data_IF_816938289391
#
_entry.id   IF_816938289391
#
_cell.length_a   1.000
_cell.length_b   1.000
_cell.length_c   1.000
_cell.angle_alpha   90.00
_cell.angle_beta   90.00
_cell.angle_gamma   90.00
#
_symmetry.space_group_name_H-M   'P 1'
#
loop_
_entity.id
_entity.type
_entity.pdbx_description
1 polymer ?
#
# COMPACT_ATOMS: atom_id res chain seq x y z
N UNK A 1 -37.57 -44.26 -0.51
CA UNK A 1 -35.91 -44.25 -0.20
C UNK A 1 -35.58 -43.50 -0.71
N UNK A 2 -35.30 -43.24 -2.28
CA UNK A 2 -34.48 -42.42 -3.31
C UNK A 2 -35.00 -40.92 -3.03
N UNK A 3 -36.36 -40.41 -2.58
CA UNK A 3 -36.64 -38.94 -2.64
C UNK A 3 -35.97 -38.67 -1.84
N UNK A 4 -36.00 -39.21 -0.59
CA UNK A 4 -35.24 -38.54 0.80
C UNK A 4 -33.85 -38.68 1.03
N UNK A 5 -33.16 -39.30 -0.11
CA UNK A 5 -31.58 -39.57 0.12
C UNK A 5 -31.33 -38.21 -0.71
N UNK A 6 -32.04 -37.76 -2.23
CA UNK A 6 -31.77 -36.60 -2.86
C UNK A 6 -32.18 -35.08 -2.19
N UNK A 7 -32.89 -35.36 -1.40
CA UNK A 7 -33.37 -34.37 -0.60
C UNK A 7 -32.12 -34.02 0.45
N UNK A 8 -31.88 -34.44 1.43
CA UNK A 8 -30.59 -34.20 1.93
C UNK A 8 -29.07 -34.63 1.41
N UNK A 9 -29.06 -34.94 0.65
CA UNK A 9 -27.71 -34.53 -0.33
C UNK A 9 -27.70 -33.25 -1.18
N UNK A 10 -28.93 -32.75 -1.45
CA UNK A 10 -29.07 -31.42 -2.13
C UNK A 10 -29.02 -30.45 -1.32
N UNK A 11 -29.69 -30.67 0.48
CA UNK A 11 -29.66 -29.85 1.46
C UNK A 11 -28.58 -29.23 1.86
N UNK A 12 -27.80 -30.30 2.19
CA UNK A 12 -26.29 -30.55 2.80
C UNK A 12 -25.22 -29.77 1.93
N UNK A 13 -25.61 -30.49 0.54
CA UNK A 13 -24.54 -29.91 -0.67
C UNK A 13 -24.62 -28.62 -0.48
N UNK A 14 -26.14 -28.07 -0.24
CA UNK A 14 -26.21 -26.55 -0.64
C UNK A 14 -25.45 -25.54 0.26
N UNK A 15 -25.77 -25.99 1.45
CA UNK A 15 -25.19 -25.34 2.97
C UNK A 15 -23.60 -25.52 2.95
N UNK A 16 -23.05 -26.61 2.51
CA UNK A 16 -21.77 -26.66 2.54
C UNK A 16 -21.39 -25.61 1.53
N UNK A 17 -21.56 -25.91 -0.08
CA UNK A 17 -21.07 -24.16 -0.93
C UNK A 17 -21.44 -23.34 -0.76
N UNK A 18 -22.57 -23.00 0.07
CA UNK A 18 -22.59 -21.79 0.84
C UNK A 18 -21.46 -21.21 1.81
N UNK A 19 -20.54 -22.17 2.80
CA UNK A 19 -20.04 -21.71 3.28
C UNK A 19 -18.57 -21.58 2.92
N UNK A 20 -18.62 -22.40 1.53
CA UNK A 20 -16.91 -22.80 0.98
C UNK A 20 -16.95 -21.13 0.01
N UNK A 21 -18.21 -20.89 -0.47
CA UNK A 21 -18.04 -19.09 -0.93
C UNK A 21 -17.97 -18.26 -0.07
N UNK A 22 -18.59 -18.47 1.14
CA UNK A 22 -18.44 -17.14 1.98
C UNK A 22 -16.90 -17.14 2.89
N UNK A 23 -16.34 -18.71 2.78
CA UNK A 23 -14.86 -18.25 3.19
C UNK A 23 -13.95 -17.47 2.63
N UNK A 24 -14.18 -18.60 0.81
CA UNK A 24 -13.65 -17.57 0.33
C UNK A 24 -13.85 -16.02 0.22
N UNK A 25 -14.96 -15.46 -0.19
CA UNK A 25 -15.58 -13.98 -0.07
C UNK A 25 -14.14 -13.51 1.06
N UNK A 26 -14.14 -14.32 2.23
CA UNK A 26 -13.66 -13.58 3.30
C UNK A 26 -12.28 -13.52 3.61
N UNK A 27 -11.56 -14.33 2.55
CA UNK A 27 -10.66 -14.66 2.55
C UNK A 27 -9.45 -13.73 1.21
N UNK A 28 -10.46 -13.69 0.50
CA UNK A 28 -10.54 -12.56 -0.59
C UNK A 28 -10.12 -11.09 0.00
N UNK A 29 -10.80 -10.78 0.63
CA UNK A 29 -10.99 -9.39 1.12
C UNK A 29 -9.59 -8.72 2.05
N UNK A 30 -9.91 -10.02 3.10
CA UNK A 30 -8.74 -10.06 4.07
C UNK A 30 -7.34 -9.96 3.48
N UNK A 31 -7.05 -10.96 2.34
CA UNK A 31 -5.78 -10.75 2.14
C UNK A 31 -5.68 -9.15 1.32
N UNK A 32 -6.32 -8.82 0.20
CA UNK A 32 -5.95 -7.77 -0.26
C UNK A 32 -6.18 -6.74 0.92
N UNK A 33 -6.51 -6.54 2.10
CA UNK A 33 -6.60 -5.03 2.49
C UNK A 33 -5.09 -5.53 3.65
N UNK A 34 -4.85 -6.81 4.27
CA UNK A 34 -3.18 -7.15 4.34
C UNK A 34 -2.45 -6.62 3.68
N UNK A 35 -2.13 -7.31 2.03
CA UNK A 35 -1.47 -6.93 1.46
C UNK A 35 -0.72 -5.25 1.03
N UNK A 36 -1.85 -4.35 1.09
CA UNK A 36 -1.93 -3.33 0.99
C UNK A 36 -1.84 -2.16 1.87
N UNK A 37 -2.40 -2.84 3.04
CA UNK A 37 -2.00 -2.09 4.16
C UNK A 37 -0.58 -2.50 4.88
N UNK A 38 -0.15 -3.33 4.33
CA UNK A 38 1.31 -3.88 4.92
C UNK A 38 2.57 -2.84 3.98
N UNK A 39 1.94 -2.82 2.86
CA UNK A 39 2.75 -2.15 1.66
C UNK A 39 2.83 -0.69 1.64
N UNK A 40 1.40 -0.08 2.27
CA UNK A 40 1.60 1.14 2.72
C UNK A 40 2.36 1.70 4.03
N UNK A 41 2.23 0.22 4.91
CA UNK A 41 3.21 0.56 6.05
C UNK A 41 4.38 1.07 5.86
N UNK A 42 5.16 -0.49 4.73
CA UNK A 42 6.19 -0.54 4.13
C UNK A 42 6.61 1.18 3.75
N UNK A 43 6.32 1.64 2.81
CA UNK A 43 6.37 3.27 2.52
C UNK A 43 6.36 3.98 3.35
N UNK A 44 5.31 3.99 4.43
CA UNK A 44 5.10 4.73 5.72
C UNK A 44 6.37 4.89 6.39
N UNK A 45 6.79 3.54 6.90
CA UNK A 45 8.19 3.52 7.59
C UNK A 45 9.36 4.04 7.13
N UNK A 46 9.54 3.85 5.49
CA UNK A 46 10.58 4.40 4.70
C UNK A 46 10.67 5.72 4.68
N UNK A 47 9.61 6.34 4.45
CA UNK A 47 9.02 8.12 4.16
C UNK A 47 9.46 8.57 5.84
N UNK A 48 9.54 8.02 6.81
CA UNK A 48 9.23 7.77 8.22
C UNK A 48 11.12 8.23 8.38
N UNK A 49 11.75 7.35 7.96
CA UNK A 49 13.32 6.97 8.38
C UNK A 49 13.71 8.21 7.23
N UNK A 50 13.35 8.35 6.37
CA UNK A 50 14.18 9.73 5.86
C UNK A 50 13.63 11.12 6.26
N UNK A 51 12.16 11.47 6.89
CA UNK A 51 12.02 12.50 8.18
C UNK A 51 12.86 12.59 8.49
N UNK A 52 13.34 11.60 9.61
CA UNK A 52 14.58 11.16 10.68
C UNK A 52 15.69 12.36 10.22
N UNK A 53 16.11 11.40 9.34
CA UNK A 53 17.74 11.62 8.69
C UNK A 53 17.49 13.17 8.14
N UNK A 54 16.57 13.67 7.38
CA UNK A 54 16.42 15.05 7.19
C UNK A 54 16.37 15.65 8.33
N UNK A 55 15.71 15.34 9.34
CA UNK A 55 15.32 16.45 10.60
C UNK A 55 16.86 16.68 11.06
N UNK A 56 17.72 15.16 11.34
CA UNK A 56 18.54 15.45 12.18
C UNK A 56 19.82 16.16 10.99
N UNK A 57 19.66 15.87 9.72
CA UNK A 57 20.89 16.66 9.30
C UNK A 57 20.88 18.25 9.12
N UNK A 58 19.26 18.39 8.99
CA UNK A 58 18.76 20.01 9.38
C UNK A 58 19.38 20.75 10.72
N UNK A 59 19.22 19.87 11.49
CA UNK A 59 19.46 20.13 12.81
C UNK A 59 21.34 20.72 13.18
N UNK A 60 21.62 19.13 12.30
CA UNK A 60 23.27 19.08 13.19
C UNK A 60 24.06 20.23 12.09
N UNK A 61 22.81 20.81 10.85
CA UNK A 61 24.42 21.39 9.73
C UNK A 61 24.80 20.63 8.61
N UNK A 62 24.07 19.40 8.78
CA UNK A 62 25.41 17.91 7.50
C UNK A 62 25.00 18.31 6.02
N UNK A 63 24.81 19.17 5.63
CA UNK A 63 24.46 19.73 3.82
C UNK A 63 25.47 18.68 2.95
N UNK A 64 26.80 18.44 3.38
CA UNK A 64 27.60 17.53 2.60
C UNK A 64 27.50 16.17 2.78
N UNK A 65 27.27 15.78 4.16
CA UNK A 65 26.84 14.67 4.15
C UNK A 65 25.41 14.21 3.66
N UNK A 66 24.85 15.09 3.57
CA UNK A 66 22.95 14.55 3.66
C UNK A 66 23.00 14.91 1.90
N UNK A 67 23.90 15.62 1.64
CA UNK A 67 23.94 15.04 -0.34
C UNK A 67 24.27 14.04 -0.61
N UNK A 68 25.04 13.32 0.06
CA UNK A 68 26.13 11.79 -0.28
C UNK A 68 24.60 10.40 0.37
N UNK A 69 23.96 11.17 0.91
CA UNK A 69 22.61 10.34 1.76
C UNK A 69 21.46 10.47 0.55
N UNK A 70 21.14 11.45 0.09
CA UNK A 70 20.36 11.73 -0.66
C UNK A 70 20.79 11.03 -2.69
N UNK A 71 22.04 11.13 -2.65
CA UNK A 71 22.48 10.04 -4.18
C UNK A 71 22.44 8.63 -3.36
N UNK A 72 22.53 7.81 -1.94
CA UNK A 72 22.36 6.81 -2.12
C UNK A 72 20.66 6.33 -1.86
N UNK A 73 19.94 7.32 -1.28
CA UNK A 73 18.66 7.55 -1.48
C UNK A 73 18.11 7.44 -3.01
N UNK A 74 18.25 8.05 -3.86
CA UNK A 74 18.05 8.02 -5.01
C UNK A 74 18.34 6.94 -5.90
N UNK A 75 19.46 6.06 -5.33
CA UNK A 75 20.17 4.51 -5.71
C UNK A 75 19.09 3.61 -5.35
N UNK A 76 18.77 3.72 -4.09
CA UNK A 76 18.10 3.21 -3.00
C UNK A 76 16.48 2.88 -3.94
N UNK A 77 15.67 4.27 -4.47
CA UNK A 77 14.63 4.32 -4.79
C UNK A 77 14.72 3.65 -6.05
N UNK A 78 15.40 3.72 -6.87
CA UNK A 78 15.52 2.95 -8.21
C UNK A 78 15.59 1.76 -8.44
N UNK A 79 16.86 1.21 -7.62
CA UNK A 79 17.01 -0.23 -7.41
C UNK A 79 15.34 -1.21 -6.90
N UNK A 80 14.42 -0.15 -5.73
CA UNK A 80 13.14 -0.44 -5.28
C UNK A 80 12.14 0.06 -6.28
N UNK A 81 12.12 0.47 -7.17
CA UNK A 81 11.63 0.98 -7.89
C UNK A 81 10.27 2.07 -6.78
N UNK A 82 10.78 3.08 -5.96
CA UNK A 82 9.97 3.84 -5.46
C UNK A 82 11.02 5.41 -5.87
N UNK A 83 10.07 6.40 -5.98
CA UNK A 83 10.68 7.54 -5.66
C UNK A 83 10.43 8.52 -4.27
N UNK A 84 11.53 9.14 -3.93
CA UNK A 84 11.43 9.84 -2.74
C UNK A 84 11.67 11.08 -3.07
N UNK A 85 10.61 12.03 -3.06
CA UNK A 85 11.16 13.53 -2.38
C UNK A 85 10.71 14.35 -1.64
N UNK A 86 11.89 15.10 -1.05
CA UNK A 86 12.10 15.78 -0.37
C UNK A 86 11.38 17.42 -0.56
N UNK A 87 10.51 18.05 -0.52
CA UNK A 87 9.86 19.35 -0.98
C UNK A 87 9.80 20.05 0.17
N UNK A 88 10.34 21.14 0.48
CA UNK A 88 10.27 22.58 0.94
C UNK A 88 8.52 23.12 1.12
N UNK A 89 8.34 23.52 2.22
CA UNK A 89 7.27 24.19 2.12
C UNK A 89 7.53 25.98 1.93
N UNK A 90 7.54 26.50 1.00
CA UNK A 90 7.28 27.50 0.53
C UNK A 90 6.58 28.84 1.26
N UNK A 91 5.70 28.26 1.85
CA UNK A 91 4.85 29.32 3.19
C UNK A 91 5.41 29.18 4.88
N UNK A 92 6.33 28.28 4.62
CA UNK A 92 6.94 28.48 6.27
C UNK A 92 7.99 29.47 6.46
N UNK A 93 7.72 29.90 7.56
CA UNK A 93 8.86 30.63 8.03
C UNK A 93 10.33 30.28 8.52
N UNK A 94 9.98 28.59 8.63
CA UNK A 94 11.48 27.93 8.40
C UNK A 94 11.64 27.36 7.47
N UNK A 95 11.67 27.46 6.18
CA UNK A 95 11.53 26.80 4.62
C UNK A 95 12.78 26.06 4.89
N UNK A 96 12.44 24.72 4.48
CA UNK A 96 13.70 23.56 4.66
C UNK A 96 14.87 24.25 3.26
N UNK A 97 15.97 24.32 3.23
CA UNK A 97 17.06 24.63 2.50
C UNK A 97 17.31 23.96 1.34
N UNK A 98 17.29 24.79 0.18
CA UNK A 98 17.50 23.85 -1.21
C UNK A 98 18.57 22.59 -1.00
N UNK A 99 19.61 22.65 -0.43
CA UNK A 99 20.77 21.96 0.18
C UNK A 99 19.62 20.44 0.46
N UNK A 100 18.59 20.69 1.33
CA UNK A 100 18.00 19.38 2.03
C UNK A 100 16.92 18.91 1.02
N UNK A 101 16.69 19.14 0.07
CA UNK A 101 15.43 18.82 -0.91
C UNK A 101 16.39 18.34 -2.10
N UNK A 102 15.30 17.86 -2.61
CA UNK A 102 15.54 17.21 -4.09
C UNK A 102 14.73 17.26 -5.20
N UNK A 103 13.69 17.92 -5.16
CA UNK A 103 12.34 18.18 -5.98
C UNK A 103 12.10 19.74 -5.47
N UNK A 104 11.83 20.61 -6.98
CA UNK A 104 11.15 21.92 -6.35
C UNK A 104 9.90 21.65 -6.92
N UNK A 105 8.67 21.95 -6.30
CA UNK A 105 7.43 22.23 -6.67
C UNK A 105 6.91 22.68 -8.17
N UNK A 106 8.13 24.04 -8.04
CA UNK A 106 7.79 24.77 -9.02
C UNK A 106 7.87 24.38 -10.34
N UNK A 107 7.04 24.22 -11.45
CA UNK A 107 6.96 23.91 -12.39
C UNK A 107 7.14 22.63 -12.53
N UNK A 108 6.75 21.48 -12.06
CA UNK A 108 6.09 20.06 -12.23
C UNK A 108 4.66 20.40 -11.96
N UNK A 109 4.19 19.29 -13.72
CA UNK A 109 3.12 18.67 -13.24
C UNK A 109 2.70 17.61 -12.45
N UNK A 110 2.31 17.95 -11.28
CA UNK A 110 1.96 16.54 -10.24
C UNK A 110 0.54 16.85 -10.18
N UNK A 111 0.23 15.44 -10.24
CA UNK A 111 -1.34 15.16 -10.07
C UNK A 111 -2.06 16.11 -8.57
N UNK A 112 -3.30 16.63 -8.75
CA UNK A 112 -3.94 17.44 -7.66
C UNK A 112 -3.84 16.63 -6.46
N UNK A 113 -4.18 15.07 -6.15
CA UNK A 113 -4.28 14.58 -5.12
C UNK A 113 -2.81 14.17 -4.42
N UNK A 114 -1.80 14.20 -5.22
CA UNK A 114 -0.48 14.27 -4.60
C UNK A 114 -0.22 15.73 -4.03
N UNK A 115 -0.40 16.34 -4.90
CA UNK A 115 -0.14 18.21 -4.62
C UNK A 115 -0.97 18.00 -3.50
N UNK A 116 -2.17 17.48 -2.99
CA UNK A 116 -3.38 17.48 -1.96
C UNK A 116 -2.75 16.94 -0.78
N UNK A 117 -1.96 15.61 -0.77
CA UNK A 117 -1.38 15.20 0.48
C UNK A 117 -0.08 15.86 0.85
N UNK A 118 0.72 16.28 -0.22
CA UNK A 118 1.92 17.57 0.20
C UNK A 118 1.51 18.45 0.67
N UNK A 119 0.40 19.15 0.76
CA UNK A 119 -0.48 20.18 1.70
C UNK A 119 -1.07 20.19 2.66
N UNK A 120 -1.24 18.81 2.85
CA UNK A 120 -1.32 17.89 4.37
C UNK A 120 -0.53 17.61 4.93
N UNK A 121 0.59 17.61 4.58
CA UNK A 121 1.94 17.37 5.35
C UNK A 121 2.86 18.57 5.31
N UNK A 122 2.20 19.67 5.19
CA UNK A 122 2.53 20.96 5.18
C UNK A 122 1.63 21.61 6.56
N UNK A 123 0.42 20.70 7.26
CA UNK A 123 0.08 21.17 8.01
C UNK A 123 -0.01 19.80 9.32
N UNK A 124 1.49 19.70 9.23
CA UNK A 124 1.82 18.50 9.95
C UNK A 124 1.46 17.40 10.01
N UNK A 125 0.79 16.77 9.30
CA UNK A 125 -0.38 15.54 9.00
C UNK A 125 0.20 14.56 8.58
N UNK A 126 0.53 13.29 8.21
CA UNK A 126 0.92 12.49 7.34
C UNK A 126 -0.08 11.80 6.81
N UNK A 127 -0.22 11.53 5.24
CA UNK A 127 -1.31 11.57 4.70
C UNK A 127 -0.64 10.53 3.39
N UNK A 128 -1.54 9.63 3.09
CA UNK A 128 -1.62 8.89 2.10
C UNK A 128 -2.70 8.66 1.25
N UNK A 129 -2.25 8.54 -0.20
CA UNK A 129 -3.36 8.47 -1.06
C UNK A 129 -2.98 7.44 -2.47
N UNK A 130 -3.90 6.66 -2.99
CA UNK A 130 -3.41 5.76 -3.97
C UNK A 130 -4.18 5.95 -5.08
N UNK A 131 -3.97 5.77 -6.24
CA UNK A 131 -4.80 6.22 -7.29
C UNK A 131 -3.89 5.97 -8.56
N UNK A 132 -4.60 5.74 -9.75
CA UNK A 132 -3.64 5.71 -11.17
C UNK A 132 -2.52 6.86 -11.44
N UNK A 133 -1.83 7.03 -11.80
CA UNK A 133 -0.70 8.21 -11.87
C UNK A 133 -0.78 7.67 -13.72
N UNK A 134 -0.98 8.83 -14.53
CA UNK A 134 -0.27 9.43 -15.59
C UNK A 134 0.90 9.66 -16.01
N UNK A 135 1.91 9.95 -14.87
CA UNK A 135 3.46 10.02 -15.33
C UNK A 135 3.70 8.98 -15.03
N UNK A 136 3.27 7.79 -14.44
CA UNK A 136 4.15 6.11 -14.59
C UNK A 136 3.23 5.57 -14.73
N UNK A 137 2.04 5.62 -15.25
CA UNK A 137 1.08 4.64 -16.15
C UNK A 137 0.57 3.36 -15.51
N UNK A 138 0.69 3.74 -13.73
CA UNK A 138 0.34 2.30 -13.02
C UNK A 138 -0.30 3.41 -11.95
N UNK A 139 -0.67 2.63 -11.35
CA UNK A 139 -1.10 2.80 -9.65
C UNK A 139 -0.37 3.29 -8.98
N UNK A 140 -0.37 3.90 -8.01
CA UNK A 140 0.76 4.50 -7.50
C UNK A 140 0.20 4.79 -5.80
N UNK A 141 1.12 4.14 -4.85
CA UNK A 141 0.78 4.78 -3.82
C UNK A 141 1.52 5.58 -3.23
N UNK A 142 0.98 6.73 -3.08
CA UNK A 142 1.75 8.40 -2.20
C UNK A 142 1.33 8.40 -0.72
N UNK A 143 2.48 8.21 -0.23
CA UNK A 143 2.63 8.63 1.25
C UNK A 143 3.89 10.11 2.07
N UNK A 144 2.70 10.78 1.66
CA UNK A 144 3.36 12.30 2.60
C UNK A 144 3.73 12.39 3.93
N UNK A 145 4.87 12.81 4.27
CA UNK A 145 5.56 12.89 5.88
C UNK A 145 5.74 14.17 5.94
N UNK A 146 5.68 15.07 7.15
CA UNK A 146 6.15 16.17 7.63
C UNK A 146 7.27 16.04 7.81
N UNK A 147 8.18 17.11 7.40
CA UNK A 147 9.54 17.34 7.73
C UNK A 147 9.69 18.76 8.85
N UNK A 148 10.11 18.71 10.18
CA UNK A 148 9.97 19.37 10.90
C UNK A 148 11.76 19.94 11.40
N UNK A 149 11.18 21.44 11.34
CA UNK A 149 12.58 21.83 12.00
C UNK A 149 12.82 22.19 13.67
N UNK A 150 14.41 22.43 13.83
CA UNK A 150 14.86 22.57 15.65
C UNK A 150 13.59 22.90 16.08
N UNK A 151 12.84 23.83 16.05
CA UNK A 151 11.77 24.53 16.57
C UNK A 151 10.68 23.36 16.47
N UNK A 152 10.12 22.57 15.64
CA UNK A 152 9.36 21.26 15.89
C UNK A 152 8.06 22.15 14.69
N UNK A 153 8.51 23.45 13.88
CA UNK A 153 7.93 23.73 13.10
C UNK A 153 8.12 23.14 11.69
N UNK A 154 7.30 22.60 10.90
CA UNK A 154 6.82 22.22 9.69
C UNK A 154 7.69 22.76 8.79
N UNK A 155 9.03 22.10 8.19
CA UNK A 155 9.63 23.21 7.19
C UNK A 155 9.69 22.17 5.92
N UNK A 156 9.09 21.20 5.45
CA UNK A 156 8.88 20.68 4.74
C UNK A 156 8.16 19.30 4.32
N UNK A 157 8.07 18.87 4.06
CA UNK A 157 7.96 16.98 3.57
C UNK A 157 8.48 16.20 2.89
N UNK A 158 8.51 14.75 3.11
CA UNK A 158 9.10 14.05 2.38
C UNK A 158 8.07 13.19 2.13
N UNK A 159 7.96 12.96 -0.01
CA UNK A 159 6.85 12.48 -0.20
C UNK A 159 8.03 10.74 -0.90
N UNK A 160 7.15 9.72 -0.28
CA UNK A 160 7.45 8.43 -1.02
C UNK A 160 6.18 7.74 -1.71
N UNK A 161 7.16 7.62 -3.19
CA UNK A 161 5.61 6.75 -3.92
C UNK A 161 6.29 6.11 -4.47
N UNK A 162 5.38 4.67 -4.75
CA UNK A 162 5.60 3.60 -5.02
C UNK A 162 4.51 2.86 -5.76
N UNK A 163 4.86 1.85 -7.18
CA UNK A 163 4.31 1.44 -7.80
C UNK A 163 3.25 0.37 -7.03
N UNK A 164 2.43 -0.15 -7.27
CA UNK A 164 1.09 -0.88 -6.69
C UNK A 164 1.07 -2.50 -7.38
N UNK A 165 1.69 -2.58 -8.24
CA UNK A 165 1.53 -2.90 -9.69
C UNK A 165 2.47 -4.82 -9.14
N UNK A 166 3.26 -4.98 -8.22
CA UNK A 166 3.88 -5.88 -7.67
C UNK A 166 2.72 -6.42 -6.47
N UNK A 167 1.97 -5.44 -6.17
CA UNK A 167 1.14 -5.94 -4.61
C UNK A 167 -0.59 -6.50 -5.57
N UNK A 168 -1.00 -5.86 -6.88
CA UNK A 168 -1.75 -5.94 -7.21
C UNK A 168 -1.96 -7.81 -8.21
N UNK A 169 -0.51 -7.81 -8.88
CA UNK A 169 -0.22 -9.34 -9.31
C UNK A 169 -0.21 -10.02 -7.93
N UNK A 170 -0.04 -9.62 -6.61
CA UNK A 170 0.67 -11.15 -5.70
C UNK A 170 -1.62 -11.28 -5.35
N UNK A 171 -2.27 -10.14 -5.15
CA UNK A 171 -4.01 -10.11 -4.85
C UNK A 171 -4.25 -11.33 -5.69
N UNK A 172 -4.11 -10.93 -7.47
CA UNK A 172 -4.54 -12.02 -8.60
C UNK A 172 -4.34 -13.51 -7.84
N UNK A 173 -2.39 -13.50 -8.02
CA UNK A 173 -2.31 -15.33 -7.59
C UNK A 173 -2.57 -15.87 -6.56
N UNK A 174 -3.30 -14.88 -5.25
CA UNK A 174 -3.87 -15.62 -4.44
C UNK A 174 -5.31 -15.73 -4.50
N UNK A 175 -5.90 -14.79 -5.44
CA UNK A 175 -7.35 -14.72 -5.71
C UNK A 175 -7.63 -16.48 -6.89
N UNK A 176 -6.49 -16.72 -7.35
CA UNK A 176 -6.33 -17.91 -8.57
C UNK A 176 -6.45 -19.01 -7.52
N UNK A 177 -5.51 -19.03 -6.64
CA UNK A 177 -5.03 -20.24 -5.73
C UNK A 177 -6.33 -20.47 -5.04
N UNK A 178 -7.26 -19.45 -4.25
CA UNK A 178 -8.21 -19.63 -3.92
C UNK A 178 -9.86 -20.31 -4.79
N UNK A 179 -9.65 -19.77 -5.83
CA UNK A 179 -10.44 -20.37 -6.57
C UNK A 179 -10.51 -21.60 -6.56
N UNK A 180 -8.98 -22.27 -7.18
CA UNK A 180 -8.68 -23.73 -7.09
C UNK A 180 -9.35 -24.19 -5.64
N UNK A 181 -9.04 -23.86 -4.43
CA UNK A 181 -8.78 -24.18 -3.01
C UNK A 181 -11.12 -24.22 -3.30
N UNK A 182 -11.49 -23.09 -3.51
CA UNK A 182 -12.75 -23.26 -3.54
C UNK A 182 -13.54 -24.53 -4.57
N UNK A 183 -12.77 -24.70 -5.68
CA UNK A 183 -13.03 -26.11 -6.22
C UNK A 183 -12.97 -27.16 -5.78
N UNK A 184 -12.10 -27.17 -4.76
CA UNK A 184 -11.49 -28.61 -4.22
C UNK A 184 -12.63 -28.88 -2.95
N UNK A 185 -12.60 -28.27 -2.21
CA UNK A 185 -13.53 -27.97 -1.21
C UNK A 185 -14.93 -27.87 -1.64
N UNK A 186 -15.67 -27.55 -2.80
CA UNK A 186 -17.01 -27.98 -3.42
C UNK A 186 -17.10 -29.36 -4.00
N UNK A 187 -16.20 -29.85 -4.33
CA UNK A 187 -16.20 -31.52 -5.15
C UNK A 187 -15.88 -32.33 -3.84
N UNK A 188 -14.95 -31.89 -3.33
CA UNK A 188 -15.19 -32.87 -1.62
C UNK A 188 -16.37 -33.15 -0.86
N UNK A 189 -16.52 -31.48 -0.89
CA UNK A 189 -18.60 -31.46 0.09
C UNK A 189 -19.07 -32.63 -0.66
N UNK A 190 -19.65 -31.93 -2.31
CA UNK A 190 -20.57 -32.95 -3.09
C UNK A 190 -20.57 -34.74 -2.69
N UNK A 191 -18.84 -34.73 -2.85
CA UNK A 191 -18.76 -36.39 -2.11
C UNK A 191 -18.97 -37.00 -0.88
N UNK A 192 -18.81 -36.12 -0.19
CA UNK A 192 -19.35 -36.10 1.41
C UNK A 192 -20.31 -36.50 1.47
N UNK A 193 -21.24 -35.33 0.81
CA UNK A 193 -22.85 -35.43 0.70
C UNK A 193 -23.19 -37.02 -0.05
N UNK A 194 -22.79 -37.39 -1.29
CA UNK A 194 -23.51 -38.49 -1.65
C UNK A 194 -23.15 -39.14 -1.04
N UNK A 195 -22.09 -39.38 -0.05
CA UNK A 195 -21.11 -40.81 0.61
C UNK A 195 -22.25 -41.10 2.22
N UNK A 196 -22.49 -40.21 3.03
CA UNK A 196 -23.37 -40.04 3.95
C UNK A 196 -24.87 -40.03 3.62
N UNK A 197 -25.50 -39.68 2.56
CA UNK A 197 -26.63 -39.76 1.88
C UNK A 197 -27.30 -41.19 1.64
N UNK A 198 -26.06 -42.10 1.42
CA UNK A 198 -26.28 -43.02 0.84
C UNK A 198 -26.13 -44.22 2.03
N UNK A 199 -25.85 -43.65 3.69
CA UNK A 199 -25.66 -44.76 4.73
C UNK A 199 -26.94 -44.49 5.26
N UNK A 200 -27.70 -43.47 5.12
CA UNK A 200 -29.15 -43.58 5.37
C UNK A 200 -30.03 -44.10 4.31
#
# INVERSE_FOLDING_TARGET
MKKIFWRVFVAFGVVLLVFTILIGLMFTRFNRTNIVGAYKQQLGDLADGVVTRTSQAVKDHEEDEFMDYLRAMEDFGKMQNVDIWIVADESSKHKLSDAYTNVQMDGLDIPKETENIIKTAFRGKKKSYSDYDEVYQTVMLHVAVPVRDKSGDVSGAVVVSGPMEMQENTVIQYEKYMLICVMVGAFLALLLSFFFSRQL
#
